data_IF_433387564992
#
_entry.id   IF_433387564992
#
_cell.length_a   1.000
_cell.length_b   1.000
_cell.length_c   1.000
_cell.angle_alpha   90.00
_cell.angle_beta   90.00
_cell.angle_gamma   90.00
#
_symmetry.space_group_name_H-M   'P 1'
#
loop_
_entity.id
_entity.type
_entity.pdbx_description
1 polymer ?
#
# COMPACT_ATOMS: atom_id res chain seq x y z
N UNK A 1 -6.51 1.48 -25.54
CA UNK A 1 -5.54 0.28 -25.54
C UNK A 1 -5.35 0.24 -24.46
N UNK A 2 -4.36 -1.02 -24.01
CA UNK A 2 -3.85 -1.62 -22.82
C UNK A 2 -2.56 -0.84 -22.81
N UNK A 3 -1.88 -0.25 -23.21
CA UNK A 3 -0.37 0.55 -22.90
C UNK A 3 -1.33 2.00 -22.11
N UNK A 4 -2.00 2.23 -22.43
CA UNK A 4 -2.93 4.01 -21.72
C UNK A 4 -3.61 3.47 -20.48
N UNK A 5 -3.60 2.37 -20.09
CA UNK A 5 -4.35 2.39 -19.06
C UNK A 5 -3.55 2.12 -17.52
N UNK A 6 -2.43 2.44 -17.73
CA UNK A 6 -1.06 1.71 -16.79
C UNK A 6 -0.50 0.63 -16.46
N UNK A 7 0.52 0.99 -15.61
CA UNK A 7 1.02 -1.36 -15.35
C UNK A 7 0.56 -0.68 -13.70
N UNK A 8 0.35 -1.29 -13.21
CA UNK A 8 1.05 -1.45 -11.37
C UNK A 8 1.49 -2.33 -10.87
N UNK A 9 2.49 -2.56 -10.04
CA UNK A 9 3.02 -2.86 -9.03
C UNK A 9 2.57 -3.31 -8.20
N UNK A 10 2.22 -4.75 -7.31
CA UNK A 10 1.68 -5.10 -6.38
C UNK A 10 2.54 -5.71 -5.45
N UNK A 11 3.29 -5.49 -4.34
CA UNK A 11 3.73 -5.94 -3.13
C UNK A 11 3.36 -6.41 -2.29
N UNK A 12 2.46 -7.37 -1.95
CA UNK A 12 1.86 -7.63 -1.12
C UNK A 12 1.66 -9.44 -0.61
N UNK A 13 1.42 -9.78 0.64
CA UNK A 13 1.10 -11.28 0.86
C UNK A 13 2.36 -11.81 1.50
N UNK A 14 2.30 -12.41 2.45
CA UNK A 14 3.41 -13.24 2.81
C UNK A 14 2.77 -14.96 3.82
N UNK A 15 3.72 -15.84 4.09
CA UNK A 15 3.54 -17.35 4.50
C UNK A 15 2.35 -17.29 5.41
N UNK A 16 2.39 -15.68 6.01
CA UNK A 16 0.89 -16.01 7.07
C UNK A 16 0.06 -15.17 6.71
N UNK A 17 -0.35 -14.81 5.72
CA UNK A 17 -1.46 -13.71 5.12
C UNK A 17 -1.70 -13.87 3.47
N UNK A 18 -1.47 -15.10 3.38
CA UNK A 18 -1.91 -15.65 2.12
C UNK A 18 -2.95 -15.05 1.20
N UNK A 19 -4.36 -14.59 2.07
CA UNK A 19 -5.43 -14.33 1.49
C UNK A 19 -4.81 -12.68 0.87
N UNK A 20 -4.56 -12.06 1.62
CA UNK A 20 -4.27 -10.58 0.87
C UNK A 20 -3.55 -10.46 -0.21
N UNK A 21 -3.04 -10.85 -0.45
CA UNK A 21 -2.10 -11.20 -2.28
C UNK A 21 -3.93 -11.24 -2.84
N UNK A 22 -4.49 -12.20 -3.02
CA UNK A 22 -5.93 -12.48 -4.16
C UNK A 22 -6.55 -11.22 -3.93
N UNK A 23 -6.79 -10.65 -2.58
CA UNK A 23 -7.72 -9.22 -2.27
C UNK A 23 -7.68 -8.38 -3.23
N UNK A 24 -6.03 -8.16 -2.92
CA UNK A 24 -5.17 -6.97 -3.48
C UNK A 24 -5.48 -6.80 -5.31
N UNK A 25 -5.37 -8.09 -5.74
CA UNK A 25 -5.15 -8.54 -6.88
C UNK A 25 -6.32 -8.18 -7.66
N UNK A 26 -7.61 -9.06 -6.95
CA UNK A 26 -8.95 -8.59 -6.99
C UNK A 26 -9.54 -7.05 -6.77
N UNK A 27 -8.89 -6.26 -6.13
CA UNK A 27 -9.33 -4.83 -6.15
C UNK A 27 -8.54 -3.89 -7.26
N UNK A 28 -7.41 -4.41 -7.67
CA UNK A 28 -6.76 -3.98 -9.34
C UNK A 28 -7.36 -4.59 -10.66
N UNK A 29 -7.54 -5.52 -10.17
CA UNK A 29 -8.37 -5.91 -11.42
C UNK A 29 -9.94 -5.17 -11.46
N UNK A 30 -10.16 -4.74 -10.24
CA UNK A 30 -11.66 -4.42 -10.79
C UNK A 30 -11.51 -2.51 -11.17
N UNK A 31 -10.23 -1.77 -10.74
CA UNK A 31 -9.44 -1.19 -11.16
C UNK A 31 -10.15 -0.05 -12.48
N UNK A 32 -9.61 -1.58 -13.51
CA UNK A 32 -9.64 -1.90 -14.94
C UNK A 32 -8.18 -1.07 -15.42
N UNK A 33 -6.89 -1.12 -14.55
CA UNK A 33 -5.76 -1.23 -14.88
C UNK A 33 -5.40 -2.18 -16.19
N UNK A 34 -4.18 -1.35 -17.12
CA UNK A 34 -4.07 -1.96 -17.92
C UNK A 34 -3.14 -3.45 -17.68
N UNK A 35 -2.29 -3.50 -17.28
CA UNK A 35 -1.15 -4.74 -16.98
C UNK A 35 -1.35 -4.47 -14.98
N UNK A 36 -1.20 -5.33 -14.60
CA UNK A 36 -0.99 -5.75 -12.92
C UNK A 36 0.43 -7.01 -13.55
N UNK A 37 1.36 -6.12 -12.57
CA UNK A 37 2.53 -7.13 -11.94
C UNK A 37 2.51 -8.19 -10.46
N UNK A 38 3.06 -8.37 -9.87
CA UNK A 38 3.31 -8.85 -8.29
C UNK A 38 4.15 -9.43 -8.38
N UNK A 39 4.73 -9.01 -6.67
CA UNK A 39 6.04 -9.75 -5.91
C UNK A 39 5.32 -9.97 -5.01
N UNK A 40 4.85 -11.58 -4.82
CA UNK A 40 4.40 -12.69 -4.26
C UNK A 40 5.24 -13.31 -3.30
N UNK A 41 5.30 -13.82 -2.34
CA UNK A 41 5.81 -15.18 -1.69
C UNK A 41 5.52 -16.42 -2.79
N UNK A 42 6.65 -16.97 -2.45
CA UNK A 42 6.67 -18.48 -3.42
C UNK A 42 5.43 -19.31 -3.53
N UNK A 43 5.41 -19.39 -2.46
CA UNK A 43 3.68 -20.37 -2.09
C UNK A 43 2.39 -19.43 -3.02
N UNK A 44 2.44 -18.42 -2.59
CA UNK A 44 0.96 -17.72 -3.36
C UNK A 44 1.36 -17.58 -4.99
N UNK A 45 2.59 -17.28 -4.97
CA UNK A 45 3.04 -17.39 -6.88
C UNK A 45 2.62 -18.88 -7.26
N UNK A 46 3.14 -19.70 -6.76
CA UNK A 46 2.72 -20.93 -7.42
C UNK A 46 1.44 -21.73 -7.92
N UNK A 47 0.55 -21.01 -7.26
CA UNK A 47 -0.90 -21.11 -7.03
C UNK A 47 -2.01 -20.35 -7.27
N UNK A 48 -1.12 -18.84 -7.96
CA UNK A 48 -1.73 -17.37 -8.11
C UNK A 48 -3.17 -17.30 -9.43
N UNK A 49 -2.40 -18.44 -10.53
CA UNK A 49 -2.75 -18.52 -11.79
C UNK A 49 -4.43 -18.94 -11.47
N UNK A 50 -4.57 -19.92 -10.65
CA UNK A 50 -6.05 -20.68 -10.70
C UNK A 50 -7.12 -19.53 -9.76
N UNK A 51 -6.74 -18.27 -9.43
CA UNK A 51 -7.65 -16.99 -8.93
C UNK A 51 -7.27 -15.92 -9.52
N UNK A 52 -6.12 -15.41 -10.56
CA UNK A 52 -6.13 -14.55 -11.59
C UNK A 52 -4.71 -14.73 -12.50
N UNK A 53 -5.43 -15.53 -13.14
CA UNK A 53 -4.30 -15.72 -14.73
C UNK A 53 -3.80 -14.38 -15.42
N UNK A 54 -4.36 -13.53 -15.23
CA UNK A 54 -3.90 -12.02 -15.67
C UNK A 54 -3.10 -11.29 -15.45
N UNK A 55 -2.83 -11.71 -14.72
CA UNK A 55 -1.33 -11.14 -13.41
C UNK A 55 0.04 -11.45 -14.05
N UNK A 56 1.31 -10.72 -13.81
CA UNK A 56 2.26 -11.35 -14.14
C UNK A 56 3.04 -11.23 -12.88
N UNK A 57 3.58 -12.58 -12.07
CA UNK A 57 4.68 -12.49 -11.39
C UNK A 57 6.00 -12.21 -11.86
N UNK A 58 6.42 -11.24 -11.31
CA UNK A 58 7.97 -10.79 -11.38
C UNK A 58 8.89 -11.54 -10.84
N UNK A 59 8.37 -11.24 -9.72
CA UNK A 59 9.30 -11.91 -8.70
C UNK A 59 8.86 -12.54 -7.34
N UNK A 60 9.65 -13.75 -6.82
CA UNK A 60 9.51 -14.06 -6.08
C UNK A 60 9.78 -13.80 -4.84
N UNK A 61 9.28 -13.24 -3.79
CA UNK A 61 9.63 -12.18 -2.52
C UNK A 61 10.52 -13.63 -1.35
N UNK A 62 11.54 -13.58 -0.95
CA UNK A 62 11.66 -14.35 0.14
C UNK A 62 10.81 -13.49 1.54
N UNK A 63 11.41 -14.74 2.48
CA UNK A 63 10.46 -14.77 3.89
C UNK A 63 11.63 -14.88 4.96
N UNK A 64 11.18 -14.03 5.80
CA UNK A 64 11.68 -14.32 7.11
C UNK A 64 11.33 -15.19 7.83
N UNK A 65 12.12 -15.75 8.98
CA UNK A 65 12.40 -16.91 9.79
C UNK A 65 11.17 -16.74 10.66
N UNK A 66 9.84 -15.64 10.54
CA UNK A 66 8.80 -15.38 11.01
C UNK A 66 7.78 -16.05 10.11
N UNK A 67 8.06 -15.76 8.77
CA UNK A 67 7.18 -15.80 7.84
C UNK A 67 6.80 -14.89 6.96
N UNK A 68 7.24 -13.03 7.61
CA UNK A 68 6.95 -12.20 7.04
C UNK A 68 7.98 -12.16 5.72
N UNK A 69 7.22 -11.21 4.53
CA UNK A 69 8.12 -11.36 3.35
C UNK A 69 9.03 -10.09 3.44
N UNK A 70 10.34 -10.39 2.87
CA UNK A 70 11.66 -9.60 2.46
C UNK A 70 11.26 -9.24 1.05
N UNK A 71 11.14 -7.82 1.03
CA UNK A 71 11.40 -7.23 -0.14
C UNK A 71 12.03 -6.23 -0.47
N UNK A 72 13.50 -6.26 -0.17
CA UNK A 72 14.57 -5.56 -0.06
C UNK A 72 15.75 -5.83 -1.65
N UNK A 73 15.57 -7.00 -1.88
CA UNK A 73 15.95 -8.19 -2.76
C UNK A 73 15.44 -7.85 -4.14
N UNK A 74 13.88 -8.24 -4.25
CA UNK A 74 13.08 -7.99 -5.24
C UNK A 74 12.91 -6.42 -6.18
N UNK A 75 13.20 -4.99 -4.64
CA UNK A 75 13.68 -3.87 -5.51
C UNK A 75 14.46 -3.48 -5.86
N UNK A 76 15.28 -4.15 -5.09
CA UNK A 76 16.74 -3.65 -5.87
C UNK A 76 17.14 -4.66 -7.45
N UNK A 77 16.39 -5.81 -7.62
CA UNK A 77 16.54 -6.83 -8.84
C UNK A 77 15.49 -6.00 -10.11
N UNK A 78 14.51 -4.64 -9.71
CA UNK A 78 13.52 -4.82 -10.80
C UNK A 78 13.63 -3.33 -10.62
N UNK A 79 13.80 -2.92 -12.65
CA UNK A 79 13.52 -1.44 -12.96
C UNK A 79 11.73 -1.32 -12.56
N UNK A 80 12.04 -0.66 -11.42
CA UNK A 80 10.73 0.17 -10.76
C UNK A 80 10.12 1.45 -11.84
N UNK A 81 11.18 2.15 -12.51
CA UNK A 81 10.24 2.86 -13.72
C UNK A 81 9.75 2.27 -14.44
N UNK A 82 9.24 1.24 -14.62
CA UNK A 82 8.26 0.13 -15.60
C UNK A 82 6.94 0.34 -15.34
N UNK A 83 6.91 0.59 -14.17
CA UNK A 83 5.68 0.90 -13.49
C UNK A 83 5.12 2.28 -13.27
N UNK A 84 3.66 2.31 -13.22
CA UNK A 84 3.18 3.42 -13.54
C UNK A 84 2.35 3.42 -11.66
N UNK A 85 2.04 2.96 -11.02
CA UNK A 85 1.95 2.45 -9.54
C UNK A 85 2.16 1.41 -8.52
N UNK A 86 2.54 2.09 -7.47
CA UNK A 86 2.77 0.35 -6.77
C UNK A 86 2.05 0.92 -5.38
N UNK A 87 1.78 -0.69 -5.28
CA UNK A 87 1.10 -0.50 -4.13
C UNK A 87 1.63 -1.60 -3.08
N UNK A 88 1.64 -1.42 -1.88
CA UNK A 88 2.85 -2.08 -0.76
C UNK A 88 2.23 -2.17 0.55
N UNK A 89 1.92 -3.20 0.59
CA UNK A 89 1.88 -3.54 2.59
C UNK A 89 1.05 -4.55 2.70
N UNK A 90 -0.01 -4.63 2.10
CA UNK A 90 -1.25 -5.18 2.34
C UNK A 90 -0.68 -6.72 2.42
N UNK A 91 -0.46 -7.95 3.82
CA UNK A 91 -0.09 -9.29 4.31
C UNK A 91 1.22 -9.09 4.11
N UNK A 92 2.16 -8.16 3.85
CA UNK A 92 3.54 -8.38 3.75
C UNK A 92 4.39 -8.69 4.97
N UNK A 93 3.86 -8.38 6.31
CA UNK A 93 3.83 -9.17 7.54
C UNK A 93 4.77 -7.83 7.86
N UNK A 94 4.97 -7.75 9.55
CA UNK A 94 6.09 -6.37 10.07
C UNK A 94 6.76 -6.76 10.49
N UNK A 95 7.59 -7.73 10.13
CA UNK A 95 9.49 -8.18 10.56
C UNK A 95 10.02 -6.89 9.56
N UNK A 96 10.78 -6.07 9.82
CA UNK A 96 12.07 -4.93 9.50
C UNK A 96 13.33 -5.28 8.95
N UNK A 97 13.28 -6.59 9.04
CA UNK A 97 15.08 -6.65 8.80
C UNK A 97 15.60 -6.21 7.70
N UNK A 98 14.80 -6.18 6.53
CA UNK A 98 15.45 -5.89 5.08
C UNK A 98 14.43 -4.45 5.16
N UNK A 99 13.35 -3.99 5.88
CA UNK A 99 13.23 -2.45 5.79
C UNK A 99 13.82 -1.37 5.41
N UNK A 100 14.89 -1.03 5.95
CA UNK A 100 15.51 0.18 6.12
C UNK A 100 16.29 0.19 4.47
N UNK A 101 17.05 -0.70 4.34
CA UNK A 101 17.91 -0.78 3.10
C UNK A 101 16.73 -0.79 1.63
N UNK A 102 15.45 -1.01 2.15
CA UNK A 102 13.97 -1.40 0.74
C UNK A 102 13.85 0.34 0.85
N UNK A 103 13.65 1.10 1.81
CA UNK A 103 13.51 2.48 1.89
C UNK A 103 13.84 3.55 0.53
N UNK A 104 15.33 3.20 0.30
CA UNK A 104 16.06 4.03 -0.75
C UNK A 104 15.40 3.88 -1.69
N UNK A 105 14.93 2.62 -2.45
CA UNK A 105 14.48 2.23 -3.92
C UNK A 105 12.56 3.03 -3.61
N UNK A 106 11.84 3.11 -2.69
CA UNK A 106 11.17 3.58 -2.61
C UNK A 106 11.06 5.11 -2.43
N UNK A 107 12.23 5.82 -1.78
CA UNK A 107 12.19 6.88 -2.11
C UNK A 107 12.47 7.76 -3.54
N UNK A 108 12.90 6.67 -4.20
CA UNK A 108 13.77 7.36 -5.71
C UNK A 108 12.43 6.89 -6.68
N UNK A 109 11.67 6.03 -6.44
CA UNK A 109 10.79 5.26 -7.24
C UNK A 109 9.42 7.02 -7.72
N UNK A 110 9.83 7.21 -8.67
CA UNK A 110 8.66 8.35 -9.27
C UNK A 110 7.32 8.18 -9.78
N UNK A 111 7.12 6.90 -9.79
CA UNK A 111 5.85 6.54 -10.22
C UNK A 111 4.55 6.71 -8.44
N UNK A 112 3.44 6.36 -8.68
CA UNK A 112 2.46 6.90 -7.43
C UNK A 112 2.85 5.72 -6.51
N UNK A 113 3.05 6.12 -5.34
CA UNK A 113 3.10 4.87 -3.96
C UNK A 113 2.05 4.94 -3.73
N UNK A 114 1.36 3.96 -2.95
CA UNK A 114 0.13 3.29 -2.27
C UNK A 114 0.54 2.41 -1.00
N UNK A 115 0.59 3.44 0.04
CA UNK A 115 1.11 2.08 0.92
C UNK A 115 0.16 2.06 2.08
N UNK A 116 -0.16 0.99 2.45
CA UNK A 116 -1.20 0.19 3.21
C UNK A 116 -0.61 -0.45 4.77
N UNK A 117 -1.55 -0.86 5.37
CA UNK A 117 -1.41 -1.84 6.82
C UNK A 117 0.18 -2.22 6.91
N UNK A 118 0.53 -3.18 6.93
CA UNK A 118 1.86 -3.83 7.29
C UNK A 118 3.02 -2.65 6.47
N UNK A 119 3.22 -2.06 5.65
CA UNK A 119 3.98 -1.15 5.07
C UNK A 119 4.13 -0.08 6.42
N UNK A 120 3.15 0.54 6.20
CA UNK A 120 2.32 2.02 7.37
C UNK A 120 3.23 1.71 8.96
N UNK A 121 3.09 0.08 8.96
CA UNK A 121 3.45 -0.48 10.83
C UNK A 121 5.06 -0.61 10.48
N UNK A 122 5.55 -0.85 9.12
CA UNK A 122 6.99 -1.05 9.03
C UNK A 122 7.57 0.41 8.86
N UNK A 123 7.04 1.19 8.18
CA UNK A 123 7.57 2.94 8.15
C UNK A 123 7.22 3.71 9.58
N UNK A 124 6.31 3.26 10.54
CA UNK A 124 6.15 3.63 11.77
C UNK A 124 7.45 2.97 12.76
N UNK A 125 8.04 2.10 12.32
CA UNK A 125 8.93 1.58 13.33
C UNK A 125 10.23 1.49 12.40
N UNK A 126 10.39 2.07 11.57
CA UNK A 126 11.91 2.56 10.74
C UNK A 126 12.30 3.85 11.68
N UNK A 127 14.03 3.95 11.32
CA UNK A 127 14.57 5.50 11.85
C UNK A 127 13.88 6.42 11.27
N UNK A 128 13.61 6.17 9.92
CA UNK A 128 12.52 7.56 9.00
C UNK A 128 11.45 7.67 9.83
N UNK A 129 10.92 6.50 10.49
CA UNK A 129 9.06 6.96 10.65
C UNK A 129 8.81 8.00 9.30
N UNK A 130 7.55 8.91 10.08
CA UNK A 130 6.85 9.81 8.78
C UNK A 130 7.64 10.33 8.10
N UNK A 131 9.18 11.04 8.78
CA UNK A 131 9.72 11.69 7.67
C UNK A 131 10.25 11.50 6.22
N UNK A 132 9.84 10.10 6.24
CA UNK A 132 9.77 9.35 5.11
C UNK A 132 9.03 9.89 3.82
N UNK A 133 7.84 10.34 4.38
CA UNK A 133 6.78 11.22 3.67
C UNK A 133 7.28 12.13 2.87
N UNK A 134 8.30 12.94 4.09
CA UNK A 134 8.79 14.40 3.81
C UNK A 134 10.06 14.42 2.95
N UNK A 135 10.68 13.28 3.07
CA UNK A 135 12.27 12.52 1.88
C UNK A 135 11.50 12.50 0.53
N UNK A 136 10.41 12.38 0.43
CA UNK A 136 9.59 11.92 -0.69
C UNK A 136 9.13 12.75 -1.25
N UNK A 137 9.53 12.96 -3.13
CA UNK A 137 9.24 14.08 -3.57
C UNK A 137 8.28 13.55 -4.44
N UNK A 138 7.57 12.38 -4.96
CA UNK A 138 6.93 12.12 -5.33
C UNK A 138 5.50 11.61 -5.13
N UNK A 139 4.56 11.69 -5.87
CA UNK A 139 3.22 10.96 -5.56
C UNK A 139 3.06 10.07 -4.60
N UNK A 140 2.56 10.37 -3.39
CA UNK A 140 2.06 8.94 -2.30
C UNK A 140 0.86 9.37 -1.61
N UNK A 141 0.07 8.08 -1.35
CA UNK A 141 -1.08 8.06 -0.91
C UNK A 141 -0.50 6.78 0.49
N UNK A 142 -1.44 7.04 1.51
CA UNK A 142 -1.48 6.07 2.38
C UNK A 142 -3.13 5.84 2.81
N UNK A 143 -3.52 4.40 2.91
CA UNK A 143 -4.57 4.11 3.29
C UNK A 143 -5.07 3.22 4.70
N UNK A 144 -4.74 4.51 5.70
CA UNK A 144 -4.43 4.18 7.24
C UNK A 144 -6.04 3.35 7.89
N UNK A 145 -6.07 2.58 8.71
CA UNK A 145 -7.00 3.06 9.86
C UNK A 145 -6.37 3.50 10.80
N UNK A 146 -7.32 4.17 11.63
CA UNK A 146 -7.41 4.98 12.93
C UNK A 146 -6.42 4.41 14.16
N UNK A 147 -5.81 3.52 14.31
CA UNK A 147 -4.88 2.55 14.81
C UNK A 147 -3.44 2.88 14.10
N UNK A 148 -3.66 2.36 12.70
CA UNK A 148 -2.22 2.74 12.05
C UNK A 148 -1.47 4.53 12.01
N UNK A 149 -2.73 5.21 11.59
CA UNK A 149 -2.43 6.75 11.62
C UNK A 149 -2.07 7.06 12.65
N UNK A 150 -2.60 6.66 13.63
CA UNK A 150 -2.03 7.05 15.56
C UNK A 150 -0.11 6.44 15.45
N UNK A 151 -0.07 5.73 14.99
CA UNK A 151 1.57 4.74 15.35
C UNK A 151 2.20 5.86 14.39
N UNK A 152 1.83 5.82 13.00
CA UNK A 152 2.67 7.07 12.35
C UNK A 152 2.89 8.14 12.34
N UNK A 153 1.63 8.85 12.95
CA UNK A 153 1.72 10.49 13.23
C UNK A 153 0.99 10.54 14.83
N UNK A 154 1.91 10.52 15.21
CA UNK A 154 1.11 10.30 17.47
C UNK A 154 1.41 11.66 17.14
N UNK A 155 1.81 12.65 17.25
CA UNK A 155 1.99 13.83 17.08
C UNK A 155 1.11 15.01 17.02
N UNK A 156 0.55 14.42 15.47
CA UNK A 156 -0.56 14.92 15.10
C UNK A 156 -1.84 15.14 15.91
N UNK A 157 -2.13 16.61 16.39
CA UNK A 157 -3.62 16.69 16.52
C UNK A 157 -4.74 17.54 15.78
N UNK A 158 -5.88 17.12 15.99
CA UNK A 158 -6.78 17.54 15.28
C UNK A 158 -8.20 17.79 16.31
N UNK A 159 -9.33 18.59 15.96
CA UNK A 159 -10.44 18.32 16.72
C UNK A 159 -11.57 17.24 16.13
N UNK A 160 -11.26 16.80 14.99
CA UNK A 160 -11.49 15.61 14.34
C UNK A 160 -11.55 14.55 13.22
N UNK A 161 -12.01 14.14 12.44
CA UNK A 161 -10.77 13.11 11.56
C UNK A 161 -11.12 13.63 10.82
N UNK A 162 -11.75 14.90 10.34
CA UNK A 162 -11.58 15.44 8.79
C UNK A 162 -10.02 16.38 8.71
N UNK A 163 -10.59 17.53 10.00
CA UNK A 163 -8.72 18.15 10.51
C UNK A 163 -7.82 17.13 9.85
N UNK A 164 -7.98 15.73 10.98
CA UNK A 164 -6.99 14.89 11.14
C UNK A 164 -6.27 14.76 9.87
N UNK A 165 -7.29 14.55 8.97
CA UNK A 165 -6.93 13.70 7.25
C UNK A 165 -6.05 14.83 6.78
N UNK A 166 -6.52 16.24 6.24
CA UNK A 166 -6.06 17.21 6.17
C UNK A 166 -4.72 17.86 6.72
N UNK A 167 -4.82 17.94 7.94
CA UNK A 167 -3.38 18.62 8.50
C UNK A 167 -2.22 17.41 8.08
N UNK A 168 -2.41 16.30 7.93
CA UNK A 168 -1.37 15.19 7.60
C UNK A 168 -1.15 15.08 6.57
N UNK A 169 -2.27 15.06 5.46
CA UNK A 169 -1.78 15.46 4.11
C UNK A 169 -1.25 16.52 3.61
N UNK A 170 -1.32 17.50 3.99
CA UNK A 170 -0.45 19.06 3.50
C UNK A 170 0.76 19.43 3.99
N UNK A 171 0.67 18.76 6.08
CA UNK A 171 2.06 19.11 6.05
C UNK A 171 3.01 17.87 5.33
N UNK A 172 2.98 17.02 5.44
CA UNK A 172 3.22 15.44 4.83
C UNK A 172 3.36 15.51 3.34
N UNK A 173 2.56 16.36 2.66
CA UNK A 173 2.77 16.43 1.09
C UNK A 173 2.28 15.11 0.57
N UNK A 174 0.89 14.25 1.29
CA UNK A 174 0.31 13.04 0.74
C UNK A 174 -1.01 12.96 0.44
N UNK A 175 -1.56 11.98 -0.11
CA UNK A 175 -2.88 11.53 -0.01
C UNK A 175 -2.99 10.83 0.64
N UNK A 176 -4.47 11.10 1.52
CA UNK A 176 -4.83 10.58 2.83
C UNK A 176 -6.23 9.75 2.68
N UNK A 177 -6.37 8.40 2.80
CA UNK A 177 -7.43 7.40 2.36
C UNK A 177 -7.44 7.06 4.28
N UNK A 178 -8.08 7.96 4.95
CA UNK A 178 -8.59 7.35 6.13
C UNK A 178 -10.27 6.36 6.72
N UNK A 179 -9.39 5.75 6.95
CA UNK A 179 -10.55 4.07 6.89
C UNK A 179 -11.13 4.43 8.20
N UNK A 180 -12.50 4.45 7.65
CA UNK A 180 -13.42 4.21 9.31
C UNK A 180 -15.02 4.31 8.83
N UNK A 181 -15.86 4.72 9.86
CA UNK A 181 -17.22 4.33 9.42
C UNK A 181 -17.70 5.54 8.87
N UNK A 182 -17.12 6.47 8.70
CA UNK A 182 -17.16 7.71 7.69
C UNK A 182 -15.74 7.52 7.07
N UNK A 183 -15.11 6.71 6.19
CA UNK A 183 -14.04 7.56 5.31
C UNK A 183 -13.86 8.95 4.78
N UNK A 184 -12.40 8.99 4.66
CA UNK A 184 -11.99 10.25 4.77
C UNK A 184 -11.11 10.56 3.54
N UNK A 185 -11.37 10.82 2.50
CA UNK A 185 -10.06 11.41 1.65
C UNK A 185 -9.94 12.70 1.65
N UNK A 186 -8.40 13.10 2.04
CA UNK A 186 -7.50 14.20 1.57
C UNK A 186 -6.31 14.32 1.00
N UNK A 187 -6.25 15.24 0.63
CA UNK A 187 -5.30 15.55 -0.77
C UNK A 187 -4.53 16.59 -0.47
N UNK A 188 -3.31 16.80 -0.87
CA UNK A 188 -1.82 17.53 -0.33
C UNK A 188 -1.85 18.88 -0.36
N UNK A 189 -3.19 19.31 -1.33
CA UNK A 189 -3.75 20.74 -1.35
C UNK A 189 -4.95 21.06 -0.51
N UNK A 190 -5.04 20.11 0.78
CA UNK A 190 -6.37 20.31 1.41
C UNK A 190 -7.55 19.86 1.27
N UNK A 191 -7.87 19.89 -0.04
CA UNK A 191 -9.78 19.49 -0.28
C UNK A 191 -9.51 18.25 0.55
N UNK A 192 -10.74 17.80 0.79
CA UNK A 192 -11.49 16.45 1.31
C UNK A 192 -12.70 16.17 1.18
N UNK A 193 -12.79 14.93 1.25
CA UNK A 193 -14.19 14.12 0.97
C UNK A 193 -14.24 13.11 2.22
N UNK A 194 -15.67 13.52 2.84
CA UNK A 194 -16.30 12.37 3.95
C UNK A 194 -17.34 11.46 2.47
N UNK A 195 -17.21 10.49 3.11
CA UNK A 195 -17.75 9.42 2.51
C UNK A 195 -19.33 8.75 3.79
N UNK A 196 -20.08 9.32 3.51
CA UNK A 196 -21.14 9.08 3.98
C UNK A 196 -21.46 7.99 4.01
N UNK A 197 -22.52 6.80 5.23
CA UNK A 197 -23.21 5.50 4.63
C UNK A 197 -22.36 4.44 4.33
N UNK A 198 -21.33 4.10 5.20
CA UNK A 198 -20.69 2.93 5.08
C UNK A 198 -21.64 1.92 5.63
N UNK A 199 -22.43 0.75 5.24
CA UNK A 199 -23.01 0.18 6.20
C UNK A 199 -21.97 -0.75 6.91
N UNK A 200 -22.63 -1.08 8.35
CA UNK A 200 -21.60 -1.46 9.30
C UNK A 200 -21.16 -3.28 8.68
N UNK A 201 -22.40 -4.00 7.77
CA UNK A 201 -21.44 -4.91 7.09
C UNK A 201 -20.33 -5.20 6.44
N UNK A 202 -20.14 -3.87 6.08
CA UNK A 202 -18.74 -3.65 5.38
C UNK A 202 -17.23 -3.61 6.20
N UNK A 203 -18.15 -3.76 7.32
CA UNK A 203 -16.62 -4.04 8.19
C UNK A 203 -16.29 -5.05 7.89
N UNK A 204 -15.87 -5.98 7.16
CA UNK A 204 -15.34 -7.67 6.85
C UNK A 204 -13.30 -7.24 6.73
N UNK A 205 -13.27 -8.48 7.61
CA UNK A 205 -11.60 -8.63 6.73
C UNK A 205 -11.42 -8.63 5.84
N UNK A 206 -10.08 -7.93 5.05
CA UNK A 206 -9.79 -8.03 3.77
C UNK A 206 -10.22 -7.32 3.10
N UNK A 207 -11.33 -6.33 3.73
CA UNK A 207 -11.89 -5.41 2.63
C UNK A 207 -10.93 -4.14 2.34
N UNK A 208 -10.12 -3.47 2.87
CA UNK A 208 -9.10 -2.89 3.35
C UNK A 208 -7.97 -3.74 2.17
N UNK A 209 -7.31 -4.93 1.70
CA UNK A 209 -6.36 -5.26 1.23
C UNK A 209 -7.53 -5.34 -0.31
N UNK A 210 -8.72 -5.58 -0.52
CA UNK A 210 -8.84 -5.16 -1.76
C UNK A 210 -9.38 -3.67 -2.44
N UNK A 211 -10.00 -2.43 -1.36
CA UNK A 211 -9.26 -0.72 -1.52
C UNK A 211 -8.62 -0.82 -1.94
N UNK A 212 -7.21 -1.18 -1.06
CA UNK A 212 -5.95 -0.86 -1.80
C UNK A 212 -5.16 -1.04 -3.01
N UNK A 213 -5.86 -2.63 -3.48
CA UNK A 213 -5.50 -2.57 -4.73
C UNK A 213 -6.37 -2.31 -5.72
N UNK A 214 -7.37 -1.33 -5.34
CA UNK A 214 -8.33 -0.56 -6.27
C UNK A 214 -8.09 0.81 -6.68
N UNK A 215 -7.53 1.18 -5.29
CA UNK A 215 -6.85 2.29 -5.35
C UNK A 215 -5.50 3.01 -6.20
N UNK A 216 -4.79 1.48 -6.39
CA UNK A 216 -3.37 1.37 -7.10
C UNK A 216 -3.52 1.32 -8.12
N UNK A 217 -4.52 0.55 -8.69
CA UNK A 217 -4.83 -0.06 -10.12
C UNK A 217 -5.97 1.16 -11.13
#
# INVERSE_FOLDING_TARGET
SKHKRGRTLLITGSNKYLGSASLVIKGALSSGVGFINAFLPETIAKSIWQVAPEIVVDCCMKNSPKGDSLIHDSLKETNLSNFDSIVLGPGIGIDVADWENSLEYLLEYRGLLILDADALNRIARSELGYKFFLKRKFKTWITPHKKEFKRLFPDIKAINDIELAINTANQNKIGVLLKGANSIIADEKGFAWQIHGSDPSSARAGFGDLLSGFVGG
#
